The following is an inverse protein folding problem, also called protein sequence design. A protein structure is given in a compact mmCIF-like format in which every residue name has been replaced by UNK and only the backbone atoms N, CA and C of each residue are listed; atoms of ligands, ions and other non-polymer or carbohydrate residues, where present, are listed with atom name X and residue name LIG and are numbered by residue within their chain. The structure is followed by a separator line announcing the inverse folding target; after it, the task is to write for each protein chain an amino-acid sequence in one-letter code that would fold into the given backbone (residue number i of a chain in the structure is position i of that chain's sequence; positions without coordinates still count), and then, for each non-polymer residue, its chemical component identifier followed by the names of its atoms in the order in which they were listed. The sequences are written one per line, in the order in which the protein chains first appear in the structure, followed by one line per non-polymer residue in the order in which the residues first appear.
data_IF_395763687258
#
_entry.id   IF_395763687258
#
_cell.length_a   1.000
_cell.length_b   1.000
_cell.length_c   1.000
_cell.angle_alpha   90.00
_cell.angle_beta   90.00
_cell.angle_gamma   90.00
#
_symmetry.space_group_name_H-M   'P 1'
#
loop_
_entity.id
_entity.type
_entity.pdbx_description
1 polymer ?
#
# COMPACT_ATOMS: atom_id res chain seq x y z
N UNK A 1 9.87 -4.10 18.47
CA UNK A 1 8.88 -4.92 18.74
C UNK A 1 8.17 -4.23 17.38
N UNK A 2 7.37 -4.83 17.35
CA UNK A 2 5.95 -4.93 15.74
C UNK A 2 4.59 -4.35 16.46
N UNK A 3 4.27 -3.56 15.60
CA UNK A 3 2.77 -3.07 15.75
C UNK A 3 2.13 -3.17 14.15
N UNK A 4 1.01 -4.07 14.56
CA UNK A 4 0.38 -4.42 13.39
C UNK A 4 -0.90 -4.57 13.65
N UNK A 5 -1.47 -4.03 12.64
CA UNK A 5 -3.07 -3.80 12.11
C UNK A 5 -3.46 -5.16 11.03
N UNK A 6 -4.46 -5.64 11.16
CA UNK A 6 -5.12 -6.41 10.46
C UNK A 6 -6.72 -6.26 10.33
N UNK A 7 -7.06 -5.85 8.76
CA UNK A 7 -8.18 -5.84 7.83
C UNK A 7 -8.78 -7.23 8.82
N UNK A 8 -10.05 -7.36 9.65
CA UNK A 8 -10.57 -8.32 10.19
C UNK A 8 -10.89 -9.15 8.94
N UNK A 9 -11.03 -8.88 7.74
CA UNK A 9 -11.85 -10.44 6.66
C UNK A 9 -10.67 -10.92 6.92
N UNK A 10 -9.31 -10.79 6.91
CA UNK A 10 -8.23 -11.68 6.80
C UNK A 10 -7.43 -11.65 8.02
N UNK A 11 -7.83 -11.68 9.30
CA UNK A 11 -7.18 -12.32 9.85
C UNK A 11 -7.05 -13.25 10.61
N UNK A 12 -7.66 -14.68 9.90
CA UNK A 12 -6.88 -16.03 9.37
C UNK A 12 -5.79 -16.07 9.15
N UNK A 13 -5.16 -15.17 8.37
CA UNK A 13 -3.76 -14.93 7.73
C UNK A 13 -2.77 -14.68 8.84
N UNK A 14 -3.25 -14.12 9.94
CA UNK A 14 -2.16 -13.69 10.89
C UNK A 14 -0.57 -14.41 10.93
N UNK A 15 -0.71 -15.61 11.37
CA UNK A 15 0.54 -15.98 11.78
C UNK A 15 1.79 -15.85 10.62
N UNK A 16 0.74 -16.20 8.98
CA UNK A 16 1.49 -15.64 7.70
C UNK A 16 2.39 -14.40 8.15
N UNK A 17 1.03 -13.58 8.00
CA UNK A 17 1.15 -11.66 8.47
C UNK A 17 2.30 -11.45 9.08
N UNK A 18 2.52 -11.94 10.56
CA UNK A 18 3.38 -11.88 11.34
C UNK A 18 4.50 -12.11 11.08
N UNK A 19 5.35 -13.06 9.95
CA UNK A 19 6.52 -13.61 9.92
C UNK A 19 6.96 -12.81 8.45
N UNK A 20 6.00 -11.82 7.89
CA UNK A 20 6.61 -11.30 6.43
C UNK A 20 7.80 -10.29 6.82
N UNK A 21 8.19 -9.67 8.09
CA UNK A 21 8.94 -8.76 7.80
C UNK A 21 10.07 -10.07 8.00
N UNK A 22 10.26 -11.36 8.91
CA UNK A 22 11.11 -11.54 8.40
C UNK A 22 12.02 -12.86 7.56
N UNK A 23 10.86 -12.78 6.91
CA UNK A 23 11.09 -13.30 5.40
C UNK A 23 11.03 -12.89 4.48
N UNK A 24 11.09 -11.27 4.53
CA UNK A 24 10.71 -10.32 3.03
C UNK A 24 12.10 -10.10 2.56
N UNK A 25 13.27 -10.35 2.94
CA UNK A 25 14.71 -10.59 1.97
C UNK A 25 14.51 -11.80 1.71
N UNK A 26 14.46 -12.49 1.81
CA UNK A 26 14.44 -13.59 0.98
C UNK A 26 13.09 -14.35 0.05
N UNK A 27 12.09 -13.82 0.23
CA UNK A 27 11.33 -14.72 -0.22
C UNK A 27 9.97 -13.29 -0.72
N UNK A 28 9.56 -13.95 -2.44
CA UNK A 28 8.96 -12.92 -3.08
C UNK A 28 9.31 -12.42 -4.29
N UNK A 29 8.52 -12.50 -5.28
CA UNK A 29 9.02 -11.97 -6.42
C UNK A 29 9.01 -10.63 -6.58
N UNK A 30 10.09 -9.85 -6.75
CA UNK A 30 10.37 -8.03 -6.71
C UNK A 30 9.65 -7.69 -7.88
N UNK A 31 8.49 -7.10 -7.75
CA UNK A 31 8.01 -6.28 -9.01
C UNK A 31 8.60 -4.35 -9.16
N UNK A 32 9.09 -3.98 -8.29
CA UNK A 32 9.68 -2.38 -7.62
C UNK A 32 10.62 -2.44 -7.11
N UNK A 33 11.70 -1.97 -7.63
CA UNK A 33 13.17 -1.44 -6.95
C UNK A 33 13.20 0.05 -6.77
N UNK A 34 13.01 1.07 -5.80
CA UNK A 34 13.76 2.62 -5.89
C UNK A 34 13.41 3.02 -4.44
N UNK A 35 12.72 4.25 -4.15
CA UNK A 35 12.23 4.82 -2.76
C UNK A 35 11.83 4.00 -1.98
N UNK A 36 10.74 2.89 -2.48
CA UNK A 36 10.59 1.74 -1.85
C UNK A 36 10.76 0.63 -2.60
N UNK A 37 10.47 -0.79 -1.70
CA UNK A 37 10.82 -2.28 -2.15
C UNK A 37 9.56 -2.64 -2.48
N UNK A 38 9.02 -3.46 -3.00
CA UNK A 38 7.51 -3.86 -3.22
C UNK A 38 7.59 -4.90 -4.11
N UNK A 39 7.33 -6.48 -3.23
CA UNK A 39 7.43 -7.59 -3.60
C UNK A 39 6.14 -8.09 -3.89
N UNK A 40 5.44 -9.58 -4.74
CA UNK A 40 4.72 -10.65 -4.56
C UNK A 40 4.71 -11.56 -3.83
N UNK A 41 4.46 -11.81 -3.17
CA UNK A 41 4.12 -13.26 -2.35
C UNK A 41 2.83 -13.96 -2.34
N UNK A 42 2.58 -15.22 -2.20
CA UNK A 42 1.67 -16.24 -2.11
C UNK A 42 1.08 -16.34 -0.86
N UNK A 43 0.08 -16.18 -0.28
CA UNK A 43 -0.41 -16.58 0.92
C UNK A 43 -0.88 -18.19 1.38
N UNK A 44 -0.87 -18.95 2.50
CA UNK A 44 -0.93 -20.38 2.15
C UNK A 44 -2.53 -20.65 1.62
N UNK A 45 -3.51 -19.47 1.39
CA UNK A 45 -4.86 -19.72 0.86
C UNK A 45 -4.31 -19.71 -0.63
N UNK A 46 -3.20 -19.49 -0.70
CA UNK A 46 -3.08 -19.11 -2.67
C UNK A 46 -3.17 -17.52 -2.92
N UNK A 47 -3.83 -17.07 -2.38
CA UNK A 47 -3.84 -15.04 -2.67
C UNK A 47 -2.50 -14.97 -2.80
N UNK A 48 -2.75 -14.16 -4.16
CA UNK A 48 -1.39 -13.39 -4.52
C UNK A 48 -1.16 -12.17 -3.71
N UNK A 49 -0.25 -11.54 -3.01
CA UNK A 49 -0.64 -10.25 -1.88
C UNK A 49 0.84 -9.44 -2.37
N UNK A 50 0.57 -8.00 -2.43
CA UNK A 50 1.39 -7.12 -2.78
C UNK A 50 2.19 -6.70 -1.51
N UNK A 51 3.33 -6.59 -1.15
CA UNK A 51 3.93 -6.23 -0.06
C UNK A 51 5.11 -4.96 -0.25
N UNK A 52 4.63 -3.83 0.22
CA UNK A 52 5.29 -2.59 0.03
C UNK A 52 6.01 -2.06 1.14
N UNK A 53 7.65 -2.31 1.05
CA UNK A 53 7.61 -1.75 2.14
C UNK A 53 8.83 -0.24 2.24
N UNK A 54 7.90 0.44 2.86
CA UNK A 54 8.60 1.80 2.83
C UNK A 54 9.79 1.93 3.64
N UNK A 55 10.77 3.00 2.89
CA UNK A 55 11.75 3.21 4.11
C UNK A 55 11.41 4.15 5.45
N UNK A 56 12.48 3.79 6.12
CA UNK A 56 12.35 4.20 7.56
C UNK A 56 12.52 5.98 6.93
N UNK A 57 11.68 6.76 8.03
CA UNK A 57 11.68 8.47 8.41
C UNK A 57 13.29 9.02 8.71
N UNK A 58 13.74 9.61 7.94
CA UNK A 58 14.90 10.40 8.18
C UNK A 58 14.64 11.61 8.68
N UNK A 59 15.80 12.08 9.57
CA UNK A 59 15.79 13.18 10.88
C UNK A 59 14.39 13.71 10.97
N UNK A 60 14.37 15.01 11.40
CA UNK A 60 12.94 15.40 12.19
C UNK A 60 12.04 14.91 11.64
N UNK A 61 11.22 14.50 10.79
CA UNK A 61 10.57 13.71 10.53
C UNK A 61 10.08 11.92 11.00
N UNK A 62 11.35 11.50 11.62
CA UNK A 62 11.11 10.20 12.13
C UNK A 62 10.51 10.54 13.72
N UNK A 63 10.71 11.58 14.52
CA UNK A 63 10.35 11.71 15.29
C UNK A 63 8.94 12.36 15.28
N UNK A 64 8.20 12.66 14.40
CA UNK A 64 6.69 13.62 13.96
C UNK A 64 5.92 12.36 13.79
N UNK A 65 6.40 11.50 13.10
CA UNK A 65 5.74 10.02 12.89
C UNK A 65 5.66 9.49 13.70
N UNK A 66 6.81 9.12 14.68
CA UNK A 66 7.07 8.31 15.74
C UNK A 66 5.81 8.62 17.02
N UNK A 67 5.92 9.82 17.16
CA UNK A 67 4.94 10.62 17.96
C UNK A 67 3.40 10.57 17.78
N UNK A 68 3.17 10.30 16.92
CA UNK A 68 1.96 10.76 16.06
C UNK A 68 1.16 11.44 15.61
N UNK A 69 2.01 12.78 15.82
CA UNK A 69 2.13 14.35 15.53
C UNK A 69 1.11 14.58 14.07
N UNK A 70 1.66 13.11 12.99
CA UNK A 70 1.47 13.39 11.46
C UNK A 70 0.95 11.97 11.32
N UNK A 71 0.23 11.09 10.93
CA UNK A 71 0.05 9.66 10.45
C UNK A 71 1.01 9.37 9.74
N UNK A 72 1.63 8.07 10.13
CA UNK A 72 2.67 7.87 8.98
C UNK A 72 1.95 7.70 7.70
N UNK A 73 2.95 7.70 6.50
CA UNK A 73 2.34 7.33 5.54
C UNK A 73 1.50 5.91 5.24
N UNK A 74 2.12 4.51 6.04
CA UNK A 74 1.89 3.37 5.93
C UNK A 74 0.49 3.59 6.64
N UNK A 75 -0.05 4.05 7.49
CA UNK A 75 -1.02 4.32 8.20
C UNK A 75 -2.73 4.60 7.36
N UNK A 76 -1.92 5.97 6.52
CA UNK A 76 -2.81 6.15 5.62
C UNK A 76 -3.00 5.27 4.46
N UNK A 77 -2.26 4.89 4.15
CA UNK A 77 -2.37 3.94 2.75
C UNK A 77 -2.85 2.19 3.41
N UNK A 78 -2.87 2.49 4.44
CA UNK A 78 -4.02 1.07 4.83
C UNK A 78 -5.75 1.42 5.37
N UNK A 79 -5.64 2.79 5.82
CA UNK A 79 -6.70 3.32 6.50
C UNK A 79 -7.39 3.70 5.20
N UNK A 80 -6.80 4.63 3.73
CA UNK A 80 -7.76 5.35 3.16
C UNK A 80 -8.27 4.15 1.95
N UNK A 81 -7.87 3.49 1.56
CA UNK A 81 -8.62 2.34 1.22
C UNK A 81 -10.01 1.71 1.55
N UNK A 82 -9.98 1.75 2.40
CA UNK A 82 -11.09 0.84 2.96
C UNK A 82 -12.51 2.30 3.80
N UNK A 83 -11.96 3.28 2.86
CA UNK A 83 -12.97 4.64 3.22
C UNK A 83 -13.24 4.44 1.55
N UNK A 84 -12.57 4.72 0.58
CA UNK A 84 -12.93 4.47 -0.38
C UNK A 84 -13.45 3.41 -1.11
N UNK A 85 -13.28 1.81 -0.46
CA UNK A 85 -14.19 1.24 -0.94
C UNK A 85 -15.90 1.72 -0.66
N UNK A 86 -15.81 2.10 0.69
CA UNK A 86 -17.42 2.54 1.36
C UNK A 86 -17.66 3.12 0.19
N UNK A 87 -17.29 3.95 -0.34
CA UNK A 87 -17.62 4.99 -1.15
C UNK A 87 -17.79 4.36 -3.00
N UNK A 88 -17.46 3.55 -2.63
CA UNK A 88 -17.89 2.43 -4.04
C UNK A 88 -16.53 2.84 -4.81
N UNK A 89 -15.24 2.90 -5.18
CA UNK A 89 -14.29 3.68 -5.95
C UNK A 89 -13.82 2.51 -5.20
N UNK A 90 -12.72 1.76 -6.75
CA UNK A 90 -12.05 0.65 -6.19
C UNK A 90 -10.68 1.48 -6.43
N UNK A 91 -10.07 0.49 -5.42
CA UNK A 91 -8.86 0.60 -4.97
C UNK A 91 -8.13 -1.23 -4.45
N UNK A 92 -6.73 -1.35 -4.87
CA UNK A 92 -6.24 -2.43 -3.86
C UNK A 92 -6.84 -2.82 -2.39
N UNK A 93 -7.44 -4.27 -2.19
CA UNK A 93 -7.48 -4.14 -1.15
C UNK A 93 -6.68 -4.32 0.04
N UNK A 94 -6.44 -3.86 1.16
CA UNK A 94 -5.61 -3.34 2.38
C UNK A 94 -5.98 -4.75 3.25
N UNK A 95 -4.69 -5.87 3.29
CA UNK A 95 -4.79 -6.97 4.15
C UNK A 95 -4.51 -6.55 5.31
N UNK A 96 -3.37 -5.95 5.64
CA UNK A 96 -2.82 -5.76 6.95
C UNK A 96 -1.39 -4.37 6.56
N UNK A 97 -0.97 -3.99 7.75
CA UNK A 97 0.11 -2.73 7.99
C UNK A 97 0.79 -3.52 9.40
N UNK A 98 2.06 -3.67 8.96
CA UNK A 98 2.98 -3.93 10.14
C UNK A 98 4.00 -2.51 10.29
N UNK A 99 4.57 -2.51 11.48
CA UNK A 99 5.34 -0.68 11.67
C UNK A 99 6.51 -1.53 12.26
N UNK A 100 7.79 -1.95 12.07
CA UNK A 100 8.89 -1.88 12.58
C UNK A 100 8.86 -0.54 13.71
N UNK A 101 9.25 -0.69 15.15
CA UNK A 101 9.50 0.04 16.11
C UNK A 101 11.01 0.17 16.86
N UNK A 102 11.79 0.39 17.29
CA UNK A 102 12.70 0.11 17.87
C UNK A 102 12.61 0.61 19.46
N UNK A 103 13.52 0.18 20.43
CA UNK A 103 13.26 0.24 21.96
C UNK A 103 12.33 1.68 22.28
N UNK A 104 12.97 2.92 21.92
CA UNK A 104 12.51 4.05 22.04
C UNK A 104 11.10 4.62 21.38
N UNK A 105 10.78 3.45 20.54
CA UNK A 105 9.26 3.82 19.84
C UNK A 105 9.29 4.22 18.66
N UNK A 106 10.60 4.69 17.94
CA UNK A 106 10.61 5.29 16.97
C UNK A 106 10.44 4.55 16.01
N UNK A 107 9.91 4.80 14.69
CA UNK A 107 9.33 3.91 13.42
C UNK A 107 10.66 3.92 12.81
N UNK A 108 10.70 2.47 12.35
CA UNK A 108 11.31 1.47 11.49
C UNK A 108 10.96 1.75 9.70
N UNK A 109 10.54 0.60 9.51
CA UNK A 109 10.22 0.00 8.44
C UNK A 109 9.37 -0.28 8.64
N UNK A 110 7.91 0.39 7.43
CA UNK A 110 6.61 -0.18 7.35
C UNK A 110 6.01 -1.05 6.42
N UNK A 111 5.32 -2.09 7.00
CA UNK A 111 5.07 -3.23 5.43
C UNK A 111 3.56 -2.42 5.38
N UNK A 112 3.06 -1.95 4.05
CA UNK A 112 1.72 -2.43 3.73
C UNK A 112 1.68 -3.23 3.04
N UNK A 113 0.62 -4.49 3.31
CA UNK A 113 -0.04 -5.51 2.46
C UNK A 113 -1.51 -5.02 2.01
N UNK A 114 -1.07 -5.50 0.52
CA UNK A 114 -2.28 -5.46 0.27
C UNK A 114 -2.87 -6.82 -0.92
N UNK A 115 -4.05 -7.38 -1.17
CA UNK A 115 -4.05 -7.96 -2.64
C UNK A 115 -3.15 -7.70 -4.24
N UNK A 116 -2.69 -8.54 -4.40
CA UNK A 116 -2.10 -8.26 -5.30
C UNK A 116 -3.38 -8.13 -6.64
N UNK A 117 -3.49 -6.68 -7.13
CA UNK A 117 -3.94 -6.56 -8.67
C UNK A 117 -3.25 -6.92 -9.73
N UNK A 118 -4.05 -7.89 -10.51
CA UNK A 118 -3.56 -8.28 -12.02
C UNK A 118 -4.27 -7.32 -13.04
N UNK A 119 -3.68 -6.19 -12.92
CA UNK A 119 -4.06 -5.45 -14.02
C UNK A 119 -3.19 -5.23 -15.15
N UNK A 120 -3.59 -5.69 -16.60
CA UNK A 120 -2.83 -6.14 -17.47
C UNK A 120 -1.55 -4.51 -18.25
N UNK A 121 -2.48 -3.47 -17.81
CA UNK A 121 -2.21 -2.06 -18.08
C UNK A 121 -1.82 -0.90 -17.22
N UNK A 122 -0.96 0.12 -17.15
CA UNK A 122 -0.76 0.96 -16.19
C UNK A 122 -0.79 1.98 -16.92
N UNK A 123 -0.84 3.55 -15.91
CA UNK A 123 -0.88 4.80 -17.06
C UNK A 123 0.60 5.16 -17.56
N UNK A 124 1.70 4.25 -16.92
CA UNK A 124 2.97 4.10 -17.64
C UNK A 124 3.13 4.16 -18.62
N UNK A 125 2.48 3.12 -19.48
CA UNK A 125 2.21 2.96 -21.18
C UNK A 125 2.02 3.94 -21.91
N UNK A 126 1.44 4.97 -21.31
CA UNK A 126 0.72 5.98 -22.52
C UNK A 126 1.28 7.43 -21.66
N UNK A 127 2.85 7.39 -21.40
CA UNK A 127 3.43 8.74 -21.23
C UNK A 127 4.12 9.12 -22.27
N UNK A 128 4.14 8.42 -23.46
CA UNK A 128 4.93 9.28 -24.62
C UNK A 128 3.87 8.34 -25.75
N UNK A 129 2.10 8.23 -25.35
CA UNK A 129 1.30 8.09 -26.58
C UNK A 129 1.22 9.27 -27.36
N UNK A 130 0.43 9.27 -28.30
CA UNK A 130 -0.32 10.35 -28.77
C UNK A 130 -0.95 10.88 -28.20
N UNK A 131 -1.82 12.19 -28.31
CA UNK A 131 -3.02 12.69 -27.61
C UNK A 131 -4.03 11.89 -27.86
N UNK A 132 -4.25 11.41 -29.71
CA UNK A 132 -5.27 10.83 -30.08
C UNK A 132 -5.37 9.11 -29.31
N UNK A 133 -4.56 8.89 -28.57
CA UNK A 133 -3.80 7.12 -28.71
C UNK A 133 -4.78 7.14 -26.96
N UNK A 134 -4.39 8.28 -26.34
CA UNK A 134 -5.06 8.31 -25.00
C UNK A 134 -6.66 9.05 -24.65
N UNK A 135 -6.94 10.13 -25.70
CA UNK A 135 -7.82 10.49 -25.52
C UNK A 135 -9.43 9.63 -24.63
N UNK A 136 -9.30 8.60 -24.65
CA UNK A 136 -10.47 7.55 -24.12
C UNK A 136 -10.25 7.50 -22.48
N UNK A 137 -8.87 7.55 -21.82
CA UNK A 137 -8.25 6.85 -21.33
C UNK A 137 -8.62 8.42 -20.39
N UNK A 138 -8.08 9.63 -20.83
CA UNK A 138 -7.87 10.82 -20.22
C UNK A 138 -9.29 11.26 -19.71
N UNK A 139 -10.62 11.26 -20.43
CA UNK A 139 -12.11 10.91 -19.96
C UNK A 139 -12.29 10.35 -19.05
N UNK A 140 -11.79 9.18 -18.59
CA UNK A 140 -12.27 7.72 -18.15
C UNK A 140 -11.36 8.31 -17.03
N UNK A 141 -10.09 8.92 -16.71
CA UNK A 141 -9.60 10.04 -15.38
C UNK A 141 -10.34 10.90 -14.78
N UNK A 142 -10.02 11.60 -15.84
CA UNK A 142 -11.30 12.87 -15.56
C UNK A 142 -12.84 12.48 -14.90
N UNK A 143 -13.25 11.60 -15.35
CA UNK A 143 -14.31 11.20 -14.52
C UNK A 143 -14.16 10.66 -13.45
N UNK A 144 -13.39 9.62 -13.01
CA UNK A 144 -12.98 9.07 -12.14
C UNK A 144 -12.00 10.09 -10.83
N UNK A 145 -11.18 11.16 -11.28
CA UNK A 145 -11.39 12.46 -10.46
C UNK A 145 -12.20 13.13 -9.91
N UNK A 146 -12.95 13.68 -10.85
CA UNK A 146 -14.80 13.80 -10.32
C UNK A 146 -14.75 13.38 -9.49
N UNK A 147 -15.25 12.10 -9.59
CA UNK A 147 -15.63 11.69 -8.97
C UNK A 147 -15.32 11.11 -7.05
N UNK A 148 -13.90 10.97 -7.31
CA UNK A 148 -13.09 11.05 -5.94
C UNK A 148 -13.43 12.45 -5.54
N UNK A 149 -13.26 14.00 -6.10
CA UNK A 149 -13.58 15.06 -5.52
C UNK A 149 -15.27 14.92 -4.90
N UNK A 150 -16.09 14.59 -5.67
CA UNK A 150 -17.51 14.94 -4.92
C UNK A 150 -17.50 13.79 -4.24
N UNK A 151 -17.11 13.24 -3.35
CA UNK A 151 -16.98 12.36 -2.34
C UNK A 151 -16.25 12.92 -1.00
N UNK A 152 -15.55 13.90 -1.67
CA UNK A 152 -14.89 14.71 -0.55
C UNK A 152 -13.67 13.96 0.00
N UNK A 153 -12.94 13.11 -0.76
CA UNK A 153 -12.06 12.33 -0.34
C UNK A 153 -10.33 13.17 0.11
N UNK A 154 -10.31 14.08 -0.83
CA UNK A 154 -9.41 15.29 -0.86
C UNK A 154 -9.59 16.51 0.08
#
# INVERSE_FOLDING_TARGET
MRKIKINPKYEYLRAFIESIPDVFEQEGRVIYTGRNLIKVLTAPDGTQINIKRFHEPHGPNKLIYSWNIRKPKGQRAFEYPMILKRKGINTPEPLALIEERNFLNLLGYSYLITIQCDYGHTLYEVVDAKPEEYKCLAKALAHFAANIHLHEIL
#
